data_IF_436460255585
#
_entry.id   IF_436460255585
#
_cell.length_a   1.000
_cell.length_b   1.000
_cell.length_c   1.000
_cell.angle_alpha   90.00
_cell.angle_beta   90.00
_cell.angle_gamma   90.00
#
_symmetry.space_group_name_H-M   'P 1'
#
loop_
_entity.id
_entity.type
_entity.pdbx_description
1 polymer ?
#
# COMPACT_ATOMS: atom_id res chain seq x y z
N UNK A 1 1.16 27.33 50.92
CA UNK A 1 1.11 26.24 50.23
C UNK A 1 0.85 25.81 49.44
N UNK A 2 1.76 26.13 48.08
CA UNK A 2 1.49 25.66 47.11
C UNK A 2 1.57 24.22 46.58
N UNK A 3 0.54 23.36 45.93
CA UNK A 3 0.27 22.65 44.92
C UNK A 3 0.52 22.64 43.53
N UNK A 4 1.55 22.48 42.43
CA UNK A 4 1.38 22.34 41.00
C UNK A 4 1.28 21.40 40.39
N UNK A 5 -0.06 21.35 39.40
CA UNK A 5 -0.47 20.26 38.91
C UNK A 5 -0.28 20.64 37.70
N UNK A 6 0.44 19.73 36.42
CA UNK A 6 0.73 19.39 34.97
C UNK A 6 0.19 18.82 34.44
N UNK A 7 -0.72 19.27 33.38
CA UNK A 7 -1.51 18.33 32.48
C UNK A 7 -0.99 17.88 31.07
N UNK A 8 -0.79 16.95 30.73
CA UNK A 8 -0.09 16.13 29.98
C UNK A 8 -1.08 16.15 28.58
N UNK A 9 -1.00 16.73 27.61
CA UNK A 9 -1.98 17.22 26.27
C UNK A 9 -1.74 16.40 25.36
N UNK A 10 -0.61 15.65 25.15
CA UNK A 10 0.02 14.62 23.89
C UNK A 10 -1.15 13.98 23.53
N UNK A 11 -1.70 13.84 22.41
CA UNK A 11 -2.37 12.90 21.77
C UNK A 11 -4.13 13.06 22.58
N UNK A 12 -4.24 14.42 22.93
CA UNK A 12 -5.70 14.42 23.69
C UNK A 12 -6.57 15.80 23.24
N UNK A 13 -6.42 15.46 22.08
CA UNK A 13 -7.40 17.18 21.54
C UNK A 13 -9.04 16.91 22.11
N UNK A 14 -9.00 18.28 22.16
CA UNK A 14 -10.83 18.40 22.52
C UNK A 14 -10.41 19.28 24.28
N UNK A 15 -11.77 19.03 24.87
CA UNK A 15 -12.26 19.25 26.44
C UNK A 15 -12.05 18.41 26.80
N UNK A 16 -11.16 18.81 28.91
CA UNK A 16 -10.53 17.99 29.18
C UNK A 16 -11.52 18.48 30.68
N UNK A 17 -11.85 17.47 31.61
CA UNK A 17 -12.34 17.44 33.16
C UNK A 17 -11.36 16.28 33.99
N UNK A 18 -10.77 16.82 34.53
CA UNK A 18 -9.67 15.95 35.88
C UNK A 18 -10.03 16.59 37.40
N UNK A 19 -9.98 15.42 38.05
CA UNK A 19 -10.15 15.98 39.53
C UNK A 19 -9.18 15.63 39.72
N UNK A 20 -8.78 16.28 40.83
CA UNK A 20 -7.04 16.60 41.80
C UNK A 20 -7.56 16.51 42.71
N UNK A 21 -7.17 14.94 44.24
CA UNK A 21 -7.67 15.07 45.26
C UNK A 21 -6.30 15.08 46.26
N UNK A 22 -6.50 15.81 47.07
CA UNK A 22 -5.35 16.33 48.24
C UNK A 22 -5.79 15.93 49.47
N UNK A 23 -5.01 14.91 50.16
CA UNK A 23 -5.36 14.52 51.22
C UNK A 23 -4.56 15.25 52.18
N UNK A 24 -4.99 15.34 53.19
CA UNK A 24 -4.35 16.27 54.59
C UNK A 24 -4.83 16.00 55.71
N UNK A 25 -4.30 15.57 56.84
CA UNK A 25 -4.54 16.19 58.38
C UNK A 25 -6.09 16.47 58.83
N UNK A 26 -6.57 17.46 57.63
CA UNK A 26 -7.72 18.15 58.04
C UNK A 26 -9.01 17.46 57.27
N UNK A 27 -8.29 16.42 56.39
CA UNK A 27 -9.29 14.99 55.55
C UNK A 27 -8.60 15.42 53.92
N UNK A 28 -9.62 15.05 53.07
CA UNK A 28 -9.57 15.09 51.62
C UNK A 28 -10.38 16.42 51.12
N UNK A 29 -9.70 16.87 49.87
CA UNK A 29 -10.23 17.85 49.20
C UNK A 29 -10.06 17.54 47.79
N UNK A 30 -11.35 18.14 47.17
CA UNK A 30 -11.33 17.56 45.99
C UNK A 30 -11.08 18.62 44.80
N UNK A 31 -10.30 19.24 43.66
CA UNK A 31 -10.31 20.07 42.85
C UNK A 31 -10.63 19.35 41.48
N UNK A 32 -11.16 20.34 40.41
CA UNK A 32 -11.40 19.78 39.01
C UNK A 32 -10.90 20.77 38.34
N UNK A 33 -10.17 20.42 37.57
CA UNK A 33 -9.60 21.10 36.22
C UNK A 33 -9.73 20.67 35.51
N UNK A 34 -10.04 22.06 34.45
CA UNK A 34 -11.00 21.89 32.86
C UNK A 34 -9.98 23.12 31.94
N UNK A 35 -10.33 22.57 31.24
CA UNK A 35 -9.56 23.03 29.86
C UNK A 35 -9.56 22.49 28.31
N UNK A 36 -9.43 22.92 27.55
CA UNK A 36 -9.04 22.57 26.56
C UNK A 36 -8.31 21.58 25.69
N UNK A 37 -7.63 21.09 24.73
CA UNK A 37 -6.60 20.71 24.06
C UNK A 37 -6.83 21.36 22.39
N UNK A 38 -6.18 22.24 22.17
CA UNK A 38 -6.50 22.75 20.96
C UNK A 38 -5.47 21.97 20.25
N UNK A 39 -5.76 21.51 19.19
CA UNK A 39 -5.17 20.81 17.85
C UNK A 39 -4.13 21.53 17.32
N UNK A 40 -2.77 20.78 17.40
CA UNK A 40 -1.62 21.42 16.18
C UNK A 40 -2.35 21.69 14.95
N UNK A 41 -2.27 22.58 14.45
CA UNK A 41 -2.59 22.69 13.01
C UNK A 41 -1.43 21.48 12.06
N UNK A 42 -2.26 20.65 11.25
CA UNK A 42 -1.59 19.59 10.23
C UNK A 42 -0.85 20.49 8.98
N UNK A 43 0.20 20.36 9.01
CA UNK A 43 0.90 20.20 8.02
C UNK A 43 0.77 19.77 7.13
N UNK A 44 1.22 20.49 5.66
CA UNK A 44 0.92 19.52 4.63
C UNK A 44 1.44 18.19 4.46
N UNK A 45 2.62 18.19 4.64
CA UNK A 45 4.16 17.40 4.93
C UNK A 45 3.47 16.31 5.64
N UNK A 46 2.69 16.47 6.90
CA UNK A 46 2.13 15.81 7.99
C UNK A 46 1.02 14.55 6.92
N UNK A 47 0.24 15.13 6.22
CA UNK A 47 -0.88 14.50 5.53
C UNK A 47 -0.35 13.91 4.24
N UNK A 48 0.95 14.69 3.66
CA UNK A 48 1.22 14.28 2.04
C UNK A 48 2.89 14.27 2.58
N UNK A 49 3.50 13.14 3.11
CA UNK A 49 4.43 12.93 3.17
C UNK A 49 5.66 13.08 2.02
N UNK A 50 5.14 12.65 1.01
CA UNK A 50 5.88 12.11 -0.43
C UNK A 50 5.89 13.59 -0.97
N UNK A 51 7.09 14.05 -1.29
CA UNK A 51 7.81 15.01 -2.37
C UNK A 51 7.70 14.36 -3.52
N UNK A 52 6.73 14.89 -4.72
CA UNK A 52 6.97 14.04 -6.40
C UNK A 52 6.80 15.97 -7.14
N UNK A 53 7.72 17.00 -7.20
CA UNK A 53 7.84 17.80 -7.70
C UNK A 53 7.51 19.22 -6.99
N UNK A 54 6.49 19.97 -7.52
CA UNK A 54 6.01 20.65 -6.49
C UNK A 54 4.32 20.13 -6.22
N UNK A 55 3.98 18.73 -6.56
CA UNK A 55 3.21 18.05 -5.72
C UNK A 55 3.57 17.10 -4.68
N UNK A 56 2.81 16.91 -4.03
CA UNK A 56 2.60 15.92 -2.51
C UNK A 56 1.82 14.64 -3.03
N UNK A 57 2.29 13.40 -2.65
CA UNK A 57 0.72 12.47 -2.11
C UNK A 57 1.23 11.85 -0.92
N UNK A 58 0.18 11.01 -0.93
CA UNK A 58 -0.13 10.24 0.76
C UNK A 58 0.70 9.66 0.44
N UNK A 59 1.67 8.63 -0.33
CA UNK A 59 2.11 7.39 -0.55
C UNK A 59 2.60 7.13 -1.89
N UNK A 60 3.90 6.97 -1.91
CA UNK A 60 4.46 6.31 -2.94
C UNK A 60 4.09 4.41 -3.26
N UNK A 61 3.47 4.49 -2.62
CA UNK A 61 2.68 3.15 -3.19
C UNK A 61 1.66 3.01 -2.40
N UNK A 62 0.70 2.03 -3.84
CA UNK A 62 -0.67 1.78 -3.87
C UNK A 62 -0.72 0.34 -3.81
N UNK A 63 -1.48 0.09 -3.32
CA UNK A 63 -2.04 -1.18 -2.39
C UNK A 63 -3.63 -2.31 -3.27
N UNK A 64 -3.36 -2.50 -4.39
CA UNK A 64 -4.82 -2.87 -5.04
C UNK A 64 -4.93 -4.41 -4.16
N UNK A 65 -4.20 -4.85 -2.88
CA UNK A 65 -4.62 -6.54 -2.54
C UNK A 65 -4.57 -7.66 -3.05
N UNK A 66 -5.93 -8.44 -3.11
CA UNK A 66 -5.54 -9.69 -4.05
C UNK A 66 -6.94 -9.01 -4.97
N UNK A 67 -6.42 -9.49 -6.30
CA UNK A 67 -7.42 -9.39 -7.78
C UNK A 67 -7.65 -10.84 -7.73
N UNK A 68 -9.39 -10.50 -8.14
CA UNK A 68 -9.32 -11.83 -8.87
C UNK A 68 -9.64 -11.65 -10.14
N UNK A 69 -8.60 -13.06 -11.31
CA UNK A 69 -8.73 -12.91 -12.21
C UNK A 69 -10.27 -13.41 -12.92
N UNK A 70 -10.81 -13.11 -14.01
CA UNK A 70 -10.82 -12.28 -14.66
C UNK A 70 -11.25 -10.78 -14.24
N UNK A 71 -10.81 -9.86 -13.10
CA UNK A 71 -11.54 -8.47 -13.11
C UNK A 71 -10.60 -7.66 -13.13
N UNK A 72 -10.91 -6.47 -12.65
CA UNK A 72 -10.56 -5.22 -12.47
C UNK A 72 -10.27 -4.61 -11.23
N UNK A 73 -9.98 -3.70 -10.60
CA UNK A 73 -9.27 -3.33 -9.08
C UNK A 73 -9.15 -2.07 -9.04
N UNK A 74 -9.90 -1.09 -8.44
CA UNK A 74 -9.37 0.12 -8.59
C UNK A 74 -8.99 0.83 -6.94
N UNK A 75 -8.18 1.54 -7.12
CA UNK A 75 -7.31 2.09 -5.88
C UNK A 75 -7.11 3.91 -6.23
N UNK A 76 -7.19 4.60 -5.02
CA UNK A 76 -7.09 6.21 -5.23
C UNK A 76 -5.91 6.59 -4.46
N UNK A 77 -5.01 7.47 -4.79
CA UNK A 77 -3.96 7.93 -4.27
C UNK A 77 -4.00 9.83 -4.27
N UNK A 78 -4.40 9.70 -2.74
CA UNK A 78 -4.59 11.42 -2.65
C UNK A 78 -3.20 12.37 -3.14
N UNK A 79 -3.22 13.72 -3.45
CA UNK A 79 -2.77 14.62 -3.89
C UNK A 79 -3.03 15.98 -3.51
N UNK A 80 -1.66 16.35 -3.78
CA UNK A 80 -2.24 18.48 -3.56
C UNK A 80 -1.24 18.83 -3.93
N UNK A 81 -1.03 20.05 -4.85
CA UNK A 81 -0.39 21.12 -5.00
C UNK A 81 0.20 22.27 -4.19
N UNK A 82 1.32 21.40 -3.95
CA UNK A 82 2.32 21.85 -2.90
C UNK A 82 3.26 23.32 -3.30
N UNK A 83 3.35 23.45 -4.49
CA UNK A 83 3.88 24.53 -5.47
C UNK A 83 2.98 26.31 -5.28
N UNK A 84 3.81 26.74 -5.79
CA UNK A 84 3.19 28.32 -6.21
C UNK A 84 2.31 28.86 -7.56
N UNK A 85 2.65 27.50 -8.46
CA UNK A 85 1.62 27.98 -9.74
C UNK A 85 1.17 26.80 -9.93
N UNK A 86 -0.41 26.85 -10.99
CA UNK A 86 -0.65 25.60 -11.32
C UNK A 86 0.04 23.93 -11.60
N UNK A 87 -0.34 23.60 -11.62
CA UNK A 87 0.36 22.09 -12.13
C UNK A 87 -0.84 21.58 -12.75
N UNK A 88 -0.41 21.32 -14.36
CA UNK A 88 -1.06 20.12 -14.90
C UNK A 88 -0.57 18.37 -14.42
N UNK A 89 -1.26 17.98 -14.30
CA UNK A 89 -0.73 16.96 -14.03
C UNK A 89 -0.80 15.38 -15.38
N UNK A 90 0.06 14.76 -15.78
CA UNK A 90 -0.17 13.21 -16.11
C UNK A 90 0.93 12.31 -15.85
N UNK A 91 0.69 11.08 -16.69
CA UNK A 91 1.15 9.98 -16.49
C UNK A 91 2.04 9.77 -17.57
N UNK A 92 3.21 8.85 -17.58
CA UNK A 92 3.84 8.60 -18.42
C UNK A 92 4.85 6.76 -17.50
N UNK A 93 4.95 5.86 -18.81
CA UNK A 93 5.61 4.54 -18.57
C UNK A 93 4.14 4.03 -17.82
N UNK A 94 3.32 4.04 -18.01
CA UNK A 94 2.00 3.36 -17.73
C UNK A 94 1.86 1.74 -18.10
N UNK A 95 1.67 0.96 -17.72
CA UNK A 95 1.76 -0.53 -18.36
C UNK A 95 0.16 -0.27 -18.82
N UNK A 96 0.39 -0.94 -19.51
CA UNK A 96 -0.85 -1.20 -20.92
C UNK A 96 -1.96 -1.40 -20.19
N UNK A 97 -2.01 -2.60 -18.90
CA UNK A 97 -2.82 -3.35 -17.83
C UNK A 97 -3.24 -2.16 -16.67
N UNK A 98 -2.80 -1.07 -16.81
CA UNK A 98 -2.89 0.01 -15.57
C UNK A 98 -3.56 1.12 -16.51
N UNK A 99 -4.83 1.68 -15.64
CA UNK A 99 -5.12 2.90 -16.36
C UNK A 99 -5.00 3.83 -15.25
N UNK A 100 -4.51 5.36 -15.41
CA UNK A 100 -4.14 6.27 -14.49
C UNK A 100 -4.79 7.04 -15.03
N UNK A 101 -5.31 8.22 -13.78
CA UNK A 101 -6.26 9.56 -14.41
C UNK A 101 -6.34 10.34 -12.96
N UNK A 102 -5.76 11.64 -12.89
CA UNK A 102 -5.74 12.85 -11.91
C UNK A 102 -6.87 13.51 -12.23
N UNK A 103 -7.24 13.75 -11.08
CA UNK A 103 -8.78 14.35 -10.62
C UNK A 103 -8.71 15.44 -10.03
N UNK A 104 -8.60 16.93 -9.69
CA UNK A 104 -8.77 17.14 -11.21
C UNK A 104 -7.38 17.06 -11.99
N UNK A 105 -7.24 17.19 -13.27
CA UNK A 105 -6.08 17.11 -14.11
C UNK A 105 -5.07 18.57 -14.17
N UNK A 106 -5.51 19.48 -13.63
CA UNK A 106 -4.74 20.77 -13.05
C UNK A 106 -5.47 21.30 -11.94
N UNK A 107 -4.26 21.41 -10.71
CA UNK A 107 -4.47 21.79 -9.32
C UNK A 107 -3.82 23.10 -9.19
N UNK A 108 -4.85 23.93 -8.37
CA UNK A 108 -4.09 25.18 -8.42
C UNK A 108 -3.37 25.43 -7.15
N UNK A 109 -2.48 26.39 -6.67
CA UNK A 109 -1.83 26.01 -5.49
C UNK A 109 -2.94 25.84 -4.25
N UNK A 110 -2.01 24.56 -3.14
CA UNK A 110 -2.98 24.14 -2.02
C UNK A 110 -3.97 23.47 -2.76
N UNK A 111 -4.62 22.92 -3.98
CA UNK A 111 -5.60 21.97 -4.18
C UNK A 111 -5.26 20.66 -4.10
N UNK A 112 -6.35 20.25 -3.20
CA UNK A 112 -6.03 18.44 -3.26
C UNK A 112 -6.96 17.89 -4.75
N UNK A 113 -6.20 16.98 -4.84
CA UNK A 113 -6.76 15.89 -6.03
C UNK A 113 -6.74 14.63 -5.73
N UNK A 114 -6.86 14.07 -6.90
CA UNK A 114 -6.85 12.39 -6.48
C UNK A 114 -6.17 11.91 -7.84
N UNK A 115 -5.40 10.53 -7.89
CA UNK A 115 -4.90 9.73 -8.58
C UNK A 115 -5.74 8.57 -8.53
N UNK A 116 -6.40 8.72 -9.66
CA UNK A 116 -7.37 7.11 -9.91
C UNK A 116 -6.96 6.28 -10.90
N UNK A 117 -6.45 4.96 -9.95
CA UNK A 117 -5.88 3.89 -10.86
C UNK A 117 -6.59 2.78 -10.87
N UNK A 118 -7.02 2.01 -12.03
CA UNK A 118 -7.14 0.89 -12.29
C UNK A 118 -6.87 -0.17 -12.70
N UNK A 119 -6.55 -1.62 -11.88
CA UNK A 119 -5.59 -2.09 -12.58
C UNK A 119 -6.99 -3.21 -13.20
N UNK A 120 -6.11 -4.08 -14.50
CA UNK A 120 -7.11 -5.15 -15.11
C UNK A 120 -6.27 -6.13 -14.73
N UNK A 121 -6.85 -7.43 -14.41
CA UNK A 121 -6.07 -8.63 -14.24
C UNK A 121 -6.16 -9.13 -15.34
N UNK A 122 -6.76 -8.98 -16.07
CA UNK A 122 -6.70 -10.17 -17.41
C UNK A 122 -5.88 -9.64 -18.80
N UNK A 123 -5.59 -8.64 -18.98
CA UNK A 123 -4.43 -7.87 -19.10
C UNK A 123 -2.96 -7.54 -18.74
N UNK A 124 -3.01 -7.98 -17.63
CA UNK A 124 -1.82 -7.86 -16.81
C UNK A 124 -0.68 -9.20 -17.09
N UNK A 125 -1.65 -10.00 -17.66
CA UNK A 125 -0.63 -11.42 -18.18
C UNK A 125 0.29 -11.59 -16.96
N UNK A 126 0.12 -11.60 -15.63
CA UNK A 126 0.82 -11.96 -15.03
C UNK A 126 0.31 -12.27 -13.41
N UNK A 127 0.38 -13.35 -12.46
CA UNK A 127 -0.11 -14.23 -11.77
C UNK A 127 0.60 -13.88 -10.55
N UNK A 128 0.06 -14.01 -8.35
CA UNK A 128 0.19 -13.82 -8.09
C UNK A 128 0.75 -12.26 -7.65
N UNK A 129 1.81 -12.08 -6.43
CA UNK A 129 2.72 -11.04 -6.70
C UNK A 129 3.24 -10.47 -7.55
N UNK A 130 2.65 -8.93 -7.86
CA UNK A 130 3.16 -8.19 -9.08
C UNK A 130 3.09 -6.98 -8.04
N UNK A 131 4.64 -6.07 -9.31
CA UNK A 131 4.80 -5.00 -9.10
C UNK A 131 5.02 -4.52 -10.23
N UNK A 132 4.37 -2.81 -10.25
CA UNK A 132 4.12 -2.32 -11.46
C UNK A 132 4.56 -0.86 -11.00
N UNK A 133 5.12 -0.29 -11.80
CA UNK A 133 5.02 1.59 -11.37
C UNK A 133 4.94 2.04 -12.94
N UNK A 134 4.83 3.63 -12.35
CA UNK A 134 4.41 4.57 -13.89
C UNK A 134 5.36 5.78 -13.06
N UNK A 135 5.08 6.94 -13.92
CA UNK A 135 6.05 8.05 -13.59
C UNK A 135 4.81 9.14 -13.45
N UNK A 136 4.57 10.43 -12.44
CA UNK A 136 3.73 11.28 -12.64
C UNK A 136 4.63 12.24 -13.60
N UNK A 137 3.63 13.10 -14.21
CA UNK A 137 4.28 14.10 -15.36
C UNK A 137 3.55 15.40 -14.89
N UNK A 138 4.54 16.67 -14.11
CA UNK A 138 4.50 17.43 -13.66
C UNK A 138 4.37 18.66 -14.74
N UNK A 139 3.33 19.14 -15.64
CA UNK A 139 3.52 20.41 -16.47
C UNK A 139 4.47 20.13 -17.75
N UNK A 140 4.57 18.69 -18.50
CA UNK A 140 5.29 18.10 -18.87
C UNK A 140 6.87 17.51 -18.79
N UNK A 141 6.70 18.17 -17.72
CA UNK A 141 8.09 17.26 -16.78
C UNK A 141 8.15 15.50 -15.90
N UNK A 142 8.89 14.79 -16.68
CA UNK A 142 8.51 13.39 -16.00
C UNK A 142 9.62 13.51 -14.31
N UNK A 143 8.56 13.16 -12.98
CA UNK A 143 9.03 12.86 -11.86
C UNK A 143 9.48 11.81 -11.93
N UNK A 144 10.66 11.99 -11.91
CA UNK A 144 11.84 10.34 -11.84
C UNK A 144 11.56 9.23 -10.64
N UNK A 145 10.70 9.93 -9.11
CA UNK A 145 10.46 9.31 -8.74
C UNK A 145 8.99 8.38 -8.28
N UNK A 146 8.99 7.63 -9.34
CA UNK A 146 7.71 6.20 -9.87
C UNK A 146 6.89 6.18 -8.30
N UNK A 147 5.47 6.12 -8.66
CA UNK A 147 4.07 5.53 -7.86
C UNK A 147 4.50 3.95 -8.38
N UNK A 148 4.58 3.06 -6.95
CA UNK A 148 4.56 1.78 -7.37
C UNK A 148 3.22 1.09 -7.22
N UNK A 149 2.44 0.46 -7.93
CA UNK A 149 1.17 -0.44 -7.77
C UNK A 149 1.34 -1.84 -7.82
N UNK A 150 1.29 -2.23 -6.10
CA UNK A 150 1.16 -3.84 -5.67
C UNK A 150 -0.34 -4.12 -5.44
N UNK A 151 -0.21 -5.36 -6.62
CA UNK A 151 -1.09 -6.31 -6.19
C UNK A 151 -0.99 -7.86 -6.39
N UNK A 152 -2.02 -8.64 -6.13
CA UNK A 152 -2.16 -10.11 -6.26
C UNK A 152 -3.05 -10.89 -6.55
N UNK A 153 -2.35 -11.33 -7.97
CA UNK A 153 -3.80 -11.63 -8.81
C UNK A 153 -3.93 -12.88 -8.56
N UNK A 154 -4.74 -13.21 -8.22
CA UNK A 154 -5.31 -14.99 -7.90
C UNK A 154 -6.35 -15.63 -8.72
N UNK A 155 -6.50 -16.82 -8.44
CA UNK A 155 -7.36 -17.63 -8.87
C UNK A 155 -9.14 -17.11 -8.05
N UNK A 156 -10.23 -17.09 -8.89
CA UNK A 156 -11.59 -16.95 -8.23
C UNK A 156 -11.73 -18.63 -7.36
N UNK A 157 -11.47 -19.49 -6.82
CA UNK A 157 -11.61 -20.09 -6.70
C UNK A 157 -13.66 -20.42 -5.74
N UNK A 158 -13.78 -19.20 -5.25
CA UNK A 158 -14.93 -19.00 -4.82
C UNK A 158 -16.05 -19.30 -5.43
N UNK A 159 -16.15 -18.89 -6.98
CA UNK A 159 -17.19 -19.21 -7.94
C UNK A 159 -17.17 -20.81 -8.54
N UNK A 160 -16.44 -21.45 -8.61
CA UNK A 160 -15.99 -22.86 -8.89
C UNK A 160 -17.51 -23.58 -8.20
N UNK A 161 -18.11 -24.32 -8.85
CA UNK A 161 -19.11 -25.31 -8.51
C UNK A 161 -18.81 -26.13 -7.72
N UNK A 162 -19.73 -27.05 -7.01
CA UNK A 162 -19.04 -28.10 -6.08
C UNK A 162 -18.44 -28.95 -6.77
N UNK A 163 -18.88 -29.55 -8.17
CA UNK A 163 -18.07 -30.55 -9.50
C UNK A 163 -16.81 -30.05 -9.63
N UNK A 164 -16.68 -28.89 -9.69
CA UNK A 164 -15.38 -28.35 -10.33
C UNK A 164 -14.28 -28.37 -9.35
N UNK A 165 -15.03 -28.14 -7.82
CA UNK A 165 -14.23 -28.27 -6.87
C UNK A 165 -13.95 -29.81 -6.72
N UNK A 166 -14.66 -30.55 -6.99
CA UNK A 166 -14.26 -32.31 -6.70
C UNK A 166 -13.60 -32.62 -7.26
N UNK A 167 -13.56 -31.93 -8.67
CA UNK A 167 -12.50 -32.06 -10.07
C UNK A 167 -11.51 -31.64 -10.00
N UNK A 168 -11.12 -30.56 -8.91
CA UNK A 168 -9.71 -29.87 -9.22
C UNK A 168 -8.84 -30.25 -9.46
N UNK A 169 -7.71 -29.61 -10.00
CA UNK A 169 -6.77 -29.92 -9.93
C UNK A 169 -5.49 -30.03 -8.75
N UNK A 170 -4.55 -30.77 -8.04
CA UNK A 170 -4.00 -31.08 -6.66
C UNK A 170 -2.51 -30.73 -7.07
N UNK A 171 -2.40 -29.49 -6.72
CA UNK A 171 -0.38 -29.55 -6.86
C UNK A 171 0.38 -30.29 -6.13
N UNK A 172 0.93 -31.32 -6.46
CA UNK A 172 1.94 -31.78 -5.26
C UNK A 172 3.20 -31.17 -5.73
N UNK A 173 4.15 -31.08 -4.67
CA UNK A 173 5.70 -30.12 -4.61
C UNK A 173 6.18 -30.74 -3.57
N UNK A 174 7.67 -31.20 -3.73
CA UNK A 174 8.46 -31.74 -2.83
C UNK A 174 9.04 -30.03 -2.09
N UNK A 175 8.73 -30.15 -0.91
CA UNK A 175 9.02 -29.11 -0.16
C UNK A 175 10.45 -28.65 0.31
N UNK A 176 11.47 -29.30 -0.10
CA UNK A 176 12.94 -29.12 0.05
C UNK A 176 13.56 -29.73 -1.37
N UNK A 177 14.51 -29.14 -1.94
CA UNK A 177 15.65 -29.17 -3.02
C UNK A 177 17.11 -28.63 -1.78
N UNK A 178 18.04 -29.99 -1.75
CA UNK A 178 18.98 -29.53 -1.30
C UNK A 178 20.25 -29.75 -2.70
N UNK A 179 20.53 -28.41 -3.04
CA UNK A 179 21.66 -28.15 -3.86
C UNK A 179 22.72 -28.50 -3.03
N UNK A 180 23.11 -28.66 -1.96
CA UNK A 180 24.55 -29.31 -1.66
C UNK A 180 25.51 -28.03 -1.73
N UNK A 181 26.68 -28.25 -1.96
CA UNK A 181 27.91 -27.79 -1.52
C UNK A 181 27.68 -26.61 -3.17
N UNK A 182 28.00 -25.11 -3.13
CA UNK A 182 27.82 -24.26 -4.27
C UNK A 182 29.19 -23.26 -4.13
N UNK A 183 30.47 -23.37 -4.92
CA UNK A 183 31.40 -23.17 -4.82
C UNK A 183 31.09 -21.53 -4.60
N UNK A 184 32.03 -20.64 -3.73
CA UNK A 184 31.68 -19.07 -3.94
C UNK A 184 31.93 -18.83 -5.73
N UNK A 185 31.01 -17.56 -5.69
CA UNK A 185 30.63 -17.12 -7.26
C UNK A 185 30.36 -18.28 -7.97
N UNK A 186 30.12 -19.23 -7.88
CA UNK A 186 29.94 -20.61 -8.70
C UNK A 186 27.69 -20.48 -8.95
N UNK A 187 27.14 -21.01 -9.99
CA UNK A 187 26.54 -21.43 -10.15
C UNK A 187 25.86 -22.85 -9.96
N UNK A 188 24.80 -22.88 -9.56
CA UNK A 188 24.10 -24.87 -9.61
C UNK A 188 22.56 -24.69 -10.14
N UNK A 189 22.52 -25.25 -10.83
CA UNK A 189 21.08 -26.07 -11.63
C UNK A 189 20.48 -26.78 -10.70
N UNK A 190 19.04 -27.12 -10.02
CA UNK A 190 18.81 -28.02 -9.59
C UNK A 190 17.09 -28.12 -10.17
N UNK A 191 16.70 -29.01 -10.59
CA UNK A 191 15.59 -29.56 -11.11
C UNK A 191 14.38 -30.22 -9.88
N UNK A 192 13.38 -30.06 -9.70
CA UNK A 192 12.71 -30.57 -8.70
C UNK A 192 10.92 -30.64 -10.15
N UNK A 193 10.05 -32.27 -9.64
CA UNK A 193 9.61 -32.59 -10.69
C UNK A 193 8.14 -31.76 -9.51
N UNK A 194 7.21 -31.62 -10.41
CA UNK A 194 5.53 -31.26 -9.52
C UNK A 194 4.95 -32.25 -10.28
N UNK A 195 3.68 -32.88 -9.52
CA UNK A 195 2.71 -33.69 -10.13
C UNK A 195 1.41 -33.04 -10.05
N UNK A 196 0.26 -33.45 -10.40
CA UNK A 196 -0.83 -33.19 -10.46
C UNK A 196 -1.61 -34.67 -9.88
N UNK A 197 -1.82 -34.72 -8.60
CA UNK A 197 -3.06 -35.80 -8.14
C UNK A 197 -4.32 -35.77 -8.16
N UNK A 198 -4.59 -34.08 -8.66
CA UNK A 198 -6.40 -34.41 -9.17
C UNK A 198 -6.74 -34.71 -9.93
N UNK A 199 -8.02 -34.23 -10.71
CA UNK A 199 -8.43 -34.90 -11.55
C UNK A 199 -8.48 -33.89 -13.57
N UNK A 200 -8.68 -32.50 -12.76
CA UNK A 200 -8.37 -31.70 -14.18
C UNK A 200 -7.08 -31.38 -14.17
N UNK A 201 -6.69 -30.69 -15.69
CA UNK A 201 -5.91 -30.26 -16.00
C UNK A 201 -4.88 -29.02 -15.07
N UNK A 202 -3.47 -29.47 -14.11
CA UNK A 202 -2.89 -28.10 -13.74
C UNK A 202 -2.13 -27.77 -14.08
N UNK A 203 -2.69 -25.46 -14.44
CA UNK A 203 -2.30 -25.58 -14.70
C UNK A 203 -0.89 -23.87 -14.30
N UNK A 204 0.37 -24.30 -14.51
CA UNK A 204 1.09 -23.23 -13.24
C UNK A 204 1.19 -22.32 -13.60
N UNK A 205 0.72 -20.87 -13.33
CA UNK A 205 0.47 -19.97 -13.60
C UNK A 205 1.91 -19.03 -13.20
N UNK A 206 2.71 -19.02 -12.46
CA UNK A 206 4.17 -18.72 -12.24
C UNK A 206 4.79 -19.35 -11.20
N UNK A 207 5.93 -19.97 -11.60
CA UNK A 207 6.85 -20.03 -10.51
C UNK A 207 7.93 -18.62 -10.53
N UNK A 208 8.34 -18.62 -9.21
CA UNK A 208 8.98 -17.30 -8.90
C UNK A 208 9.89 -17.55 -7.54
N UNK A 209 10.93 -16.60 -7.28
CA UNK A 209 11.76 -16.91 -6.14
C UNK A 209 11.79 -15.57 -6.07
N UNK A 210 11.11 -15.09 -4.58
CA UNK A 210 11.62 -13.75 -3.65
C UNK A 210 13.58 -12.96 -4.04
N UNK A 211 14.33 -13.86 -3.99
CA UNK A 211 15.69 -14.33 -3.49
C UNK A 211 16.33 -13.55 -5.26
N UNK A 212 16.99 -12.20 -5.25
CA UNK A 212 17.60 -12.26 -6.60
C UNK A 212 18.10 -12.75 -7.48
N UNK A 213 18.92 -13.67 -6.42
CA UNK A 213 20.19 -14.54 -6.74
C UNK A 213 19.29 -16.02 -7.55
N UNK A 214 17.94 -16.44 -7.25
CA UNK A 214 17.37 -17.52 -7.32
C UNK A 214 16.54 -17.03 -9.32
N UNK A 215 17.07 -17.70 -10.13
CA UNK A 215 16.27 -17.68 -10.93
C UNK A 215 15.26 -18.87 -11.23
N UNK A 216 14.34 -18.58 -11.35
CA UNK A 216 13.25 -20.12 -11.71
C UNK A 216 13.00 -19.77 -13.64
#
# INVERSE_FOLDING_TARGET
GIVTVTYNASGRPGPFTKTITVTSNAGDQRLSIKGEVIPKAKKVEDEYPIEMGGLRVKSQNVYMKNIEYPTNKSNRLMMVNNGKENIKVSFKNVPSHIEVKASPESLKPGEKGTIDIVFNSKDANDWGAVLNQFNVVENGTVIEKPIKVHANVIENFAKLTPDAKANAPVLKVGNTVNVGEVKAKGKKTVKFSVSNEGKSDLIIRKASSNDENIKV
#
